data_IF_855158994416
#
_entry.id   IF_855158994416
#
_cell.length_a   1.000
_cell.length_b   1.000
_cell.length_c   1.000
_cell.angle_alpha   90.00
_cell.angle_beta   90.00
_cell.angle_gamma   90.00
#
_symmetry.space_group_name_H-M   'P 1'
#
loop_
_entity.id
_entity.type
_entity.pdbx_description
1 polymer ?
#
# COMPACT_ATOMS: atom_id res chain seq x y z
N UNK A 1 9.63 -36.29 8.42
CA UNK A 1 11.05 -35.38 8.31
C UNK A 1 10.32 -33.79 7.44
N UNK A 2 9.57 -33.26 8.51
CA UNK A 2 9.24 -31.82 8.12
C UNK A 2 10.30 -30.57 7.71
N UNK A 3 9.95 -30.56 6.16
CA UNK A 3 10.53 -29.12 6.00
C UNK A 3 10.62 -27.54 6.29
N UNK A 4 11.59 -27.55 7.60
CA UNK A 4 11.72 -25.98 8.09
C UNK A 4 11.31 -25.19 6.66
N UNK A 5 10.26 -24.56 7.01
CA UNK A 5 10.44 -23.33 5.97
C UNK A 5 11.21 -22.18 6.33
N UNK A 6 12.31 -21.93 5.57
CA UNK A 6 13.33 -20.88 5.75
C UNK A 6 12.03 -19.72 5.88
N UNK A 7 12.64 -18.70 7.32
CA UNK A 7 12.24 -17.80 7.34
C UNK A 7 12.55 -16.87 6.75
N UNK A 8 11.71 -16.63 5.16
CA UNK A 8 12.05 -16.03 4.26
C UNK A 8 11.91 -14.20 4.70
N UNK A 9 12.95 -13.63 4.63
CA UNK A 9 13.21 -12.19 5.53
C UNK A 9 11.98 -11.49 5.05
N UNK A 10 11.31 -10.97 5.71
CA UNK A 10 10.03 -9.85 6.69
C UNK A 10 10.06 -9.12 5.59
N UNK A 11 11.31 -8.19 4.96
CA UNK A 11 10.95 -7.30 4.14
C UNK A 11 11.74 -7.07 3.05
N UNK A 12 11.68 -6.48 1.86
CA UNK A 12 12.70 -6.81 0.51
C UNK A 12 14.23 -6.53 0.79
N UNK A 13 15.14 -7.94 0.54
CA UNK A 13 16.19 -7.71 0.64
C UNK A 13 17.00 -6.17 0.01
N UNK A 14 16.67 -5.61 -1.19
CA UNK A 14 17.06 -4.23 -1.15
C UNK A 14 16.73 -3.58 -0.38
N UNK A 15 16.13 -3.12 0.25
CA UNK A 15 15.93 -2.16 1.25
C UNK A 15 16.53 -2.44 2.73
N UNK A 16 16.76 -3.72 2.85
CA UNK A 16 18.00 -4.14 4.10
C UNK A 16 19.66 -4.30 3.72
N UNK A 17 19.47 -3.86 2.17
CA UNK A 17 20.71 -3.69 1.75
C UNK A 17 21.27 -2.26 1.83
N UNK A 18 20.11 -1.36 1.07
CA UNK A 18 20.22 0.07 1.12
C UNK A 18 20.66 0.35 2.71
N UNK A 19 20.12 -0.14 3.53
CA UNK A 19 20.65 0.42 4.97
C UNK A 19 21.67 0.24 5.15
N UNK A 20 21.88 -0.80 4.98
CA UNK A 20 23.41 -1.27 5.72
C UNK A 20 24.24 -0.93 4.90
N UNK A 21 24.57 -0.72 4.04
CA UNK A 21 25.91 0.40 3.22
C UNK A 21 25.45 1.74 3.74
N UNK A 22 24.84 2.17 3.84
CA UNK A 22 24.62 3.87 4.78
C UNK A 22 24.97 3.58 6.56
N UNK A 23 25.04 2.01 7.17
CA UNK A 23 24.58 2.12 8.66
C UNK A 23 26.88 1.19 8.88
N UNK A 24 27.31 2.15 9.21
CA UNK A 24 28.68 1.58 9.17
C UNK A 24 28.63 0.26 10.54
N UNK A 25 27.68 0.08 11.16
CA UNK A 25 27.83 -1.00 12.17
C UNK A 25 27.32 -2.24 11.84
N UNK A 26 26.81 -2.47 10.59
CA UNK A 26 26.69 -4.07 9.77
C UNK A 26 25.31 -4.59 11.17
N UNK A 27 24.29 -3.82 11.39
CA UNK A 27 23.29 -3.85 12.31
C UNK A 27 22.32 -5.10 12.28
N UNK A 28 22.44 -6.44 13.16
CA UNK A 28 21.37 -7.69 12.60
C UNK A 28 20.29 -6.91 12.27
N UNK A 29 19.64 -7.94 11.49
CA UNK A 29 18.41 -7.61 10.69
C UNK A 29 17.55 -7.53 11.80
N UNK A 30 17.72 -8.16 12.86
CA UNK A 30 16.39 -7.75 14.00
C UNK A 30 16.06 -6.34 14.54
N UNK A 31 17.53 -6.08 14.35
CA UNK A 31 17.84 -4.51 14.64
C UNK A 31 17.25 -3.60 13.97
N UNK A 32 17.35 -3.59 12.29
CA UNK A 32 16.79 -3.20 11.54
C UNK A 32 15.64 -2.64 11.60
N UNK A 33 14.34 -4.19 11.46
CA UNK A 33 12.88 -4.24 11.52
C UNK A 33 12.73 -3.24 12.75
N UNK A 34 13.17 -3.50 14.34
CA UNK A 34 12.88 -2.60 14.94
C UNK A 34 13.03 -1.44 15.02
N UNK A 35 14.37 -0.79 14.50
CA UNK A 35 13.91 0.93 14.24
C UNK A 35 13.18 1.00 13.04
N UNK A 36 12.97 0.28 12.32
CA UNK A 36 11.93 0.80 10.85
C UNK A 36 10.54 0.61 11.23
N UNK A 37 10.18 0.02 12.46
CA UNK A 37 9.04 -0.02 12.86
C UNK A 37 8.59 0.87 13.98
N UNK A 38 9.53 1.16 14.87
CA UNK A 38 9.16 1.75 16.13
C UNK A 38 9.48 3.04 16.10
N UNK A 39 10.98 3.39 16.03
CA UNK A 39 11.44 4.72 15.55
C UNK A 39 10.67 5.48 14.08
N UNK A 40 11.00 4.65 12.96
CA UNK A 40 10.56 5.67 11.97
C UNK A 40 9.05 4.80 11.33
N UNK A 41 8.54 4.23 12.04
CA UNK A 41 6.64 3.84 11.66
C UNK A 41 6.97 3.61 10.51
N UNK A 42 7.27 2.87 9.88
CA UNK A 42 7.80 2.56 8.40
C UNK A 42 7.03 0.65 8.89
N UNK A 43 5.76 0.59 8.15
CA UNK A 43 5.43 -0.87 8.38
C UNK A 43 5.76 -1.54 7.29
N UNK A 44 6.13 -2.67 7.14
CA UNK A 44 5.99 -3.71 6.14
C UNK A 44 5.36 -3.57 4.75
N UNK A 45 3.87 -3.08 5.31
CA UNK A 45 2.90 -3.16 4.06
C UNK A 45 3.10 -1.71 3.12
N UNK A 46 3.38 -0.79 4.11
CA UNK A 46 4.04 0.18 3.00
C UNK A 46 5.24 0.62 2.24
N UNK A 47 5.64 -0.49 2.99
CA UNK A 47 7.65 -0.62 1.89
C UNK A 47 6.91 -1.81 0.83
N UNK A 48 6.72 -2.47 1.14
CA UNK A 48 6.92 -3.72 -0.31
C UNK A 48 5.36 -3.50 -0.94
N UNK A 49 4.43 -2.26 -0.75
CA UNK A 49 3.08 -1.79 -1.60
C UNK A 49 3.99 -1.04 -2.48
N UNK A 50 4.41 -0.17 -2.14
CA UNK A 50 5.54 0.78 -3.18
C UNK A 50 6.84 0.27 -3.80
N UNK A 51 7.49 -0.95 -3.04
CA UNK A 51 8.29 -1.30 -4.02
C UNK A 51 7.85 -2.31 -4.92
N UNK A 52 6.85 -3.02 -4.91
CA UNK A 52 6.66 -3.91 -5.70
C UNK A 52 5.62 -2.96 -7.07
N UNK A 53 4.97 -1.56 -6.87
CA UNK A 53 4.14 -1.23 -7.93
C UNK A 53 4.95 0.00 -8.68
N UNK A 54 6.55 0.02 -8.47
CA UNK A 54 7.70 0.76 -8.51
C UNK A 54 7.99 0.31 -9.64
N UNK A 55 7.83 0.92 -10.95
CA UNK A 55 9.20 0.72 -11.24
C UNK A 55 9.99 1.76 -12.23
N UNK A 56 12.11 2.12 -11.72
CA UNK A 56 12.00 3.39 -11.34
C UNK A 56 12.13 4.16 -12.94
N UNK A 57 12.27 3.39 -13.71
CA UNK A 57 12.61 4.12 -15.11
C UNK A 57 11.51 4.27 -15.72
N UNK A 58 10.35 3.82 -15.44
CA UNK A 58 9.05 4.80 -16.19
C UNK A 58 8.39 5.55 -15.31
N UNK A 59 8.86 5.43 -14.00
CA UNK A 59 8.60 6.76 -12.72
C UNK A 59 9.24 7.64 -13.76
N UNK A 60 10.79 8.05 -13.96
CA UNK A 60 11.45 8.39 -14.37
C UNK A 60 11.30 9.31 -15.79
N UNK A 61 10.92 8.19 -16.51
CA UNK A 61 10.17 8.80 -18.13
C UNK A 61 8.93 9.41 -17.88
N UNK A 62 8.13 8.87 -16.67
CA UNK A 62 6.62 9.82 -17.06
C UNK A 62 6.84 11.51 -16.36
N UNK A 63 8.24 11.59 -15.16
CA UNK A 63 8.63 12.89 -14.84
C UNK A 63 8.88 13.63 -16.06
N UNK A 64 9.79 13.31 -16.41
CA UNK A 64 10.38 13.73 -17.67
C UNK A 64 9.21 14.24 -19.13
N UNK A 65 8.64 13.35 -19.22
CA UNK A 65 7.35 13.68 -20.03
C UNK A 65 6.45 15.24 -19.63
N UNK A 66 6.27 14.67 -18.08
CA UNK A 66 5.35 15.61 -17.56
C UNK A 66 5.83 17.19 -17.73
N UNK A 67 7.38 17.08 -17.21
CA UNK A 67 8.38 18.34 -16.87
C UNK A 67 7.96 18.74 -18.61
N UNK A 68 7.97 17.99 -19.50
CA UNK A 68 8.08 18.83 -20.92
C UNK A 68 7.25 19.54 -21.01
N UNK A 69 5.99 19.54 -20.67
CA UNK A 69 4.49 20.10 -20.68
C UNK A 69 4.47 21.16 -19.73
N UNK A 70 4.36 21.07 -18.53
CA UNK A 70 3.87 21.66 -17.43
C UNK A 70 5.38 22.59 -16.44
N UNK A 71 5.00 23.11 -15.67
CA UNK A 71 5.90 23.65 -15.18
C UNK A 71 5.64 23.99 -13.50
N UNK A 72 3.57 24.28 -13.22
CA UNK A 72 3.45 23.99 -11.99
C UNK A 72 2.57 23.03 -11.86
N UNK A 73 2.12 22.63 -10.70
CA UNK A 73 1.03 21.35 -10.46
C UNK A 73 -0.19 21.58 -10.55
N UNK A 74 0.16 23.23 -10.22
CA UNK A 74 -1.75 23.65 -10.38
C UNK A 74 -2.24 23.56 -11.58
N UNK A 75 -1.45 23.63 -12.71
CA UNK A 75 -1.92 23.07 -14.05
C UNK A 75 -2.15 21.48 -14.28
N UNK A 76 -2.28 20.89 -12.97
CA UNK A 76 -2.47 19.04 -13.08
C UNK A 76 -3.96 18.83 -12.45
N UNK A 77 -4.55 18.50 -13.59
CA UNK A 77 -5.88 17.21 -12.69
C UNK A 77 -5.77 16.02 -12.82
N UNK A 78 -6.21 15.59 -12.03
CA UNK A 78 -5.97 13.94 -11.90
C UNK A 78 -7.25 13.26 -11.79
N UNK A 79 -7.77 12.26 -12.37
CA UNK A 79 -8.99 11.59 -12.79
C UNK A 79 -8.38 10.08 -12.09
N UNK A 80 -9.48 9.53 -11.37
CA UNK A 80 -9.42 8.37 -10.77
C UNK A 80 -10.59 7.91 -10.82
N UNK A 81 -11.11 6.09 -10.74
CA UNK A 81 -12.16 5.79 -10.20
C UNK A 81 -11.79 4.75 -9.52
N UNK A 82 -12.98 5.13 -8.23
CA UNK A 82 -12.65 3.80 -7.14
C UNK A 82 -13.93 3.02 -7.47
N UNK A 83 -14.70 2.15 -7.12
CA UNK A 83 -15.50 1.33 -6.91
C UNK A 83 -15.00 0.08 -5.52
N UNK A 84 -16.60 -0.07 -5.68
CA UNK A 84 -17.22 -0.99 -4.27
C UNK A 84 -18.25 -2.01 -4.93
N UNK A 85 -18.48 -2.63 -4.39
CA UNK A 85 -19.07 -4.47 -4.24
C UNK A 85 -19.50 -4.00 -3.13
N UNK A 86 -20.90 -4.59 -2.89
CA UNK A 86 -22.01 -4.17 -1.49
C UNK A 86 -21.26 -5.32 -0.61
N UNK A 87 -20.65 -5.92 -0.77
CA UNK A 87 -19.82 -6.81 0.03
C UNK A 87 -18.57 -6.52 0.81
N UNK A 88 -18.38 -5.44 0.12
CA UNK A 88 -17.05 -4.82 0.25
C UNK A 88 -17.02 -4.16 1.92
N UNK A 89 -18.31 -3.82 2.34
CA UNK A 89 -18.53 -3.24 3.87
C UNK A 89 -18.78 -4.03 4.69
N UNK A 90 -18.68 -5.42 4.13
CA UNK A 90 -18.41 -6.46 5.13
C UNK A 90 -17.06 -6.79 5.47
N UNK A 91 -17.01 -6.94 7.03
CA UNK A 91 -15.98 -7.08 7.71
C UNK A 91 -15.72 -9.05 7.63
N UNK A 92 -14.89 -9.44 7.13
CA UNK A 92 -14.32 -10.98 6.83
C UNK A 92 -13.43 -11.55 7.73
N UNK A 93 -12.73 -10.36 9.01
CA UNK A 93 -12.33 -11.12 10.28
C UNK A 93 -13.17 -10.40 11.53
N UNK A 94 -13.44 -12.08 12.37
CA UNK A 94 -13.55 -11.29 13.57
C UNK A 94 -13.19 -11.80 15.00
N UNK A 95 -13.61 -11.41 16.29
CA UNK A 95 -12.70 -11.75 17.11
C UNK A 95 -13.11 -12.88 18.08
N UNK A 96 -12.27 -13.75 18.29
CA UNK A 96 -13.11 -14.74 19.72
C UNK A 96 -12.26 -15.00 20.54
N UNK A 97 -11.85 -15.92 21.37
CA UNK A 97 -11.52 -16.33 22.36
C UNK A 97 -10.28 -17.11 21.61
N UNK A 98 -9.10 -17.27 22.35
CA UNK A 98 -7.81 -18.32 21.21
C UNK A 98 -8.44 -19.73 21.64
N UNK A 99 -8.67 -20.30 20.56
CA UNK A 99 -8.82 -21.73 20.06
C UNK A 99 -10.02 -21.80 20.21
N UNK A 100 -11.22 -20.52 20.16
CA UNK A 100 -12.60 -20.61 19.23
C UNK A 100 -12.61 -20.23 18.11
N UNK A 101 -14.04 -20.88 17.50
CA UNK A 101 -14.09 -20.11 16.00
C UNK A 101 -15.24 -19.17 16.32
N UNK A 102 -14.09 -17.73 15.57
CA UNK A 102 -14.97 -16.45 15.26
C UNK A 102 -16.19 -16.61 13.98
N UNK A 103 -17.65 -16.30 15.08
CA UNK A 103 -18.82 -16.50 14.01
C UNK A 103 -19.21 -15.35 13.68
N UNK A 104 -20.03 -14.79 12.78
CA UNK A 104 -20.31 -13.21 12.82
C UNK A 104 -21.69 -13.39 11.56
N UNK A 105 -22.27 -13.18 12.10
CA UNK A 105 -24.00 -13.17 11.32
C UNK A 105 -23.60 -11.51 10.21
N UNK A 106 -23.83 -11.75 8.96
CA UNK A 106 -23.79 -11.13 8.11
C UNK A 106 -24.96 -10.85 7.00
N UNK A 107 -24.78 -9.99 5.98
CA UNK A 107 -26.37 -9.62 4.80
C UNK A 107 -26.00 -10.99 4.30
N UNK A 108 -27.00 -11.85 4.30
CA UNK A 108 -26.68 -12.55 2.73
C UNK A 108 -27.21 -11.89 1.54
N UNK A 109 -27.89 -11.07 1.23
CA UNK A 109 -27.83 -9.96 0.15
C UNK A 109 -26.95 -9.28 -0.69
N UNK A 110 -26.84 -9.61 -1.56
CA UNK A 110 -25.32 -8.82 -2.46
C UNK A 110 -25.70 -7.84 -2.50
N UNK A 111 -25.34 -6.60 -2.03
CA UNK A 111 -25.87 -5.04 -2.46
C UNK A 111 -25.17 -4.96 -3.83
N UNK A 112 -25.78 -3.49 -4.40
CA UNK A 112 -24.99 -3.15 -6.01
C UNK A 112 -24.07 -2.84 -5.80
N UNK A 113 -23.54 -3.42 -7.13
CA UNK A 113 -21.87 -2.55 -7.10
C UNK A 113 -22.02 -0.90 -7.70
N UNK A 114 -21.23 -0.21 -6.82
CA UNK A 114 -20.73 1.36 -7.55
C UNK A 114 -19.92 1.89 -7.34
N UNK A 115 -19.69 2.75 -9.07
CA UNK A 115 -18.64 2.96 -8.86
C UNK A 115 -18.65 4.99 -8.84
N UNK A 116 -17.31 5.81 -8.19
CA UNK A 116 -17.44 7.13 -8.45
C UNK A 116 -15.47 7.11 -9.59
N UNK A 117 -16.14 8.26 -10.22
CA UNK A 117 -15.22 8.38 -11.45
C UNK A 117 -15.16 9.94 -10.46
N UNK A 118 -13.87 10.33 -10.00
CA UNK A 118 -13.39 11.42 -9.75
C UNK A 118 -12.34 12.53 -10.08
N UNK A 119 -12.98 13.96 -9.94
CA UNK A 119 -11.39 14.80 -10.40
C UNK A 119 -11.10 15.45 -9.37
N UNK A 120 -9.62 15.40 -9.36
CA UNK A 120 -9.08 16.37 -8.03
C UNK A 120 -8.17 17.35 -8.60
N UNK A 121 -7.48 18.08 -7.96
CA UNK A 121 -6.43 18.94 -7.91
C UNK A 121 -5.53 19.21 -6.73
N UNK A 122 -4.45 20.09 -6.28
CA UNK A 122 -4.02 20.28 -5.13
C UNK A 122 -5.15 20.95 -4.26
N UNK A 123 -5.96 21.63 -4.31
CA UNK A 123 -7.47 22.18 -3.57
C UNK A 123 -8.50 20.83 -2.90
N UNK A 124 -8.29 19.79 -3.59
CA UNK A 124 -9.23 18.63 -3.37
C UNK A 124 -9.79 18.13 -4.29
N UNK A 125 -11.00 18.09 -4.39
CA UNK A 125 -12.02 17.45 -5.64
C UNK A 125 -12.66 18.51 -6.34
N UNK A 126 -12.76 18.40 -7.87
CA UNK A 126 -13.48 19.69 -8.44
C UNK A 126 -14.99 18.92 -8.46
N UNK A 127 -14.96 17.23 -8.78
CA UNK A 127 -16.22 16.86 -9.41
C UNK A 127 -15.77 15.45 -9.39
N UNK A 128 -17.23 14.64 -9.22
CA UNK A 128 -17.43 13.44 -9.42
C UNK A 128 -18.62 13.11 -10.09
N UNK A 129 -18.86 11.56 -10.78
CA UNK A 129 -19.99 11.19 -11.33
C UNK A 129 -20.02 9.95 -10.58
N UNK A 130 -21.28 9.52 -10.22
CA UNK A 130 -21.57 8.38 -9.42
C UNK A 130 -22.11 7.28 -10.43
N UNK A 131 -21.97 6.05 -10.52
CA UNK A 131 -22.98 5.08 -11.56
C UNK A 131 -23.07 3.53 -10.65
#
# INVERSE_FOLDING_TARGET
MARRRTAQSRYPQEVLQFISEYVAANPSQSTLLRVLKFELKLSRKVLERRAREAVPGEILAYQAKLQSFYSYPEQLIFIDETSKNGTDCVRRYAWAARGARAIVRTPFSRGKRVSILAACDLSGFLCWKTT
#
